data_IF_923330374869
#
_entry.id   IF_923330374869
#
_cell.length_a   1.000
_cell.length_b   1.000
_cell.length_c   1.000
_cell.angle_alpha   90.00
_cell.angle_beta   90.00
_cell.angle_gamma   90.00
#
_symmetry.space_group_name_H-M   'P 1'
#
loop_
_entity.id
_entity.type
_entity.pdbx_description
1 polymer ?
#
# COMPACT_ATOMS: atom_id res chain seq x y z
N UNK A 1 -7.57 -43.17 -12.33
CA UNK A 1 -6.53 -42.13 -11.41
C UNK A 1 -6.10 -40.74 -12.00
N UNK A 2 -6.88 -40.23 -11.42
CA UNK A 2 -6.56 -38.38 -11.59
C UNK A 2 -5.22 -38.10 -10.38
N UNK A 3 -4.05 -37.94 -11.64
CA UNK A 3 -2.65 -37.15 -11.20
C UNK A 3 -3.26 -35.96 -10.94
N UNK A 4 -3.44 -35.58 -9.59
CA UNK A 4 -3.59 -34.17 -8.99
C UNK A 4 -2.10 -33.96 -8.53
N UNK A 5 -1.82 -32.95 -10.22
CA UNK A 5 -0.35 -31.99 -9.70
C UNK A 5 -0.52 -31.59 -8.20
N UNK A 6 0.46 -30.84 -7.82
CA UNK A 6 0.21 -29.99 -6.57
C UNK A 6 0.45 -28.76 -7.57
N UNK A 7 -0.38 -27.68 -7.48
CA UNK A 7 -0.78 -26.54 -7.98
C UNK A 7 0.57 -25.78 -7.15
N UNK A 8 1.73 -25.47 -8.02
CA UNK A 8 2.49 -24.21 -6.78
C UNK A 8 1.94 -23.21 -6.20
N UNK A 9 2.74 -23.15 -5.34
CA UNK A 9 1.82 -22.22 -4.18
C UNK A 9 2.27 -20.78 -4.99
N UNK A 10 2.85 -20.07 -6.40
CA UNK A 10 2.68 -19.04 -7.38
C UNK A 10 1.22 -19.08 -7.77
N UNK A 11 0.41 -20.08 -7.98
CA UNK A 11 -0.55 -20.41 -8.66
C UNK A 11 -1.55 -19.88 -7.81
N UNK A 12 -1.25 -20.68 -6.62
CA UNK A 12 -2.18 -19.93 -5.32
C UNK A 12 -2.67 -19.21 -4.90
N UNK A 13 -1.46 -17.58 -4.97
CA UNK A 13 -1.48 -16.53 -4.58
C UNK A 13 -2.68 -15.61 -6.22
N UNK A 14 -1.99 -16.21 -7.29
CA UNK A 14 -3.07 -16.03 -8.26
C UNK A 14 -4.56 -16.01 -8.60
N UNK A 15 -4.80 -17.45 -7.84
CA UNK A 15 -6.16 -18.14 -7.95
C UNK A 15 -6.73 -17.39 -6.90
N UNK A 16 -6.50 -16.97 -6.03
CA UNK A 16 -6.97 -16.49 -4.41
C UNK A 16 -7.49 -14.85 -4.45
N UNK A 17 -6.52 -14.36 -5.32
CA UNK A 17 -6.75 -13.08 -6.28
C UNK A 17 -7.99 -12.91 -6.65
N UNK A 18 -8.65 -14.06 -7.48
CA UNK A 18 -9.52 -13.75 -8.18
C UNK A 18 -11.04 -13.98 -7.48
N UNK A 19 -10.73 -14.60 -5.89
CA UNK A 19 -11.71 -14.22 -5.25
C UNK A 19 -12.13 -13.13 -4.69
N UNK A 20 -13.78 -13.32 -4.69
CA UNK A 20 -14.60 -12.17 -4.30
C UNK A 20 -14.15 -11.42 -2.99
N UNK A 21 -13.82 -12.67 -1.61
CA UNK A 21 -13.81 -12.47 -0.34
C UNK A 21 -12.54 -12.01 -0.20
N UNK A 22 -11.53 -12.85 -1.01
CA UNK A 22 -10.00 -12.55 -0.82
C UNK A 22 -9.94 -10.96 -1.48
N UNK A 23 -10.70 -10.29 -2.31
CA UNK A 23 -10.17 -8.87 -2.97
C UNK A 23 -10.77 -7.65 -1.91
N UNK A 24 -12.01 -8.16 -1.15
CA UNK A 24 -12.56 -7.29 0.05
C UNK A 24 -11.86 -7.19 1.38
N UNK A 25 -11.21 -8.38 1.47
CA UNK A 25 -10.18 -8.45 2.62
C UNK A 25 -9.22 -7.52 2.24
N UNK A 26 -8.46 -8.08 1.68
CA UNK A 26 -7.49 -6.72 0.70
C UNK A 26 -7.88 -5.50 0.89
N UNK A 27 -9.16 -4.79 0.16
CA UNK A 27 -9.60 -3.36 0.27
C UNK A 27 -9.81 -3.25 1.87
N UNK A 28 -10.82 -3.66 2.57
CA UNK A 28 -10.80 -3.57 4.00
C UNK A 28 -9.57 -3.79 4.99
N UNK A 29 -8.46 -4.14 4.50
CA UNK A 29 -7.02 -3.93 5.36
C UNK A 29 -6.56 -2.66 4.64
N UNK A 30 -6.89 -2.23 3.43
CA UNK A 30 -5.93 -1.24 3.30
C UNK A 30 -6.85 -0.21 3.81
N UNK A 31 -8.26 -0.09 3.50
CA UNK A 31 -9.11 1.26 4.33
C UNK A 31 -8.34 1.28 6.13
N UNK A 32 -8.33 0.45 6.40
CA UNK A 32 -7.99 0.03 8.09
C UNK A 32 -6.72 0.39 8.33
N UNK A 33 -5.85 0.40 7.24
CA UNK A 33 -4.46 1.02 7.49
C UNK A 33 -4.53 2.47 7.30
N UNK A 34 -5.23 3.32 6.35
CA UNK A 34 -5.39 4.85 5.84
C UNK A 34 -5.73 5.13 7.08
N UNK A 35 -7.41 4.44 7.43
CA UNK A 35 -8.40 5.35 9.28
C UNK A 35 -6.58 5.10 10.18
N UNK A 36 -6.35 4.07 10.32
CA UNK A 36 -5.09 3.84 11.12
C UNK A 36 -4.09 5.21 11.31
N UNK A 37 -3.66 5.25 9.97
CA UNK A 37 -2.98 6.11 9.72
C UNK A 37 -2.82 7.78 9.96
N UNK A 38 -4.13 8.25 9.59
CA UNK A 38 -4.73 9.25 10.09
C UNK A 38 -5.15 9.60 11.53
N UNK A 39 -5.42 8.50 12.18
CA UNK A 39 -5.91 8.27 13.13
C UNK A 39 -4.83 8.71 14.14
N UNK A 40 -3.93 6.86 14.31
CA UNK A 40 -2.71 7.61 14.68
C UNK A 40 -1.50 8.51 14.79
N UNK A 41 -1.55 9.28 13.60
CA UNK A 41 -0.45 10.26 13.03
C UNK A 41 -1.44 11.78 14.21
N UNK A 42 -2.72 11.77 14.17
CA UNK A 42 -3.02 12.49 14.82
C UNK A 42 -2.56 12.72 16.23
N UNK A 43 -1.94 11.15 16.56
CA UNK A 43 -2.09 11.43 18.15
C UNK A 43 -0.30 12.16 18.67
N UNK A 44 -0.22 12.67 20.01
CA UNK A 44 1.19 13.26 20.08
C UNK A 44 2.10 12.54 20.32
N UNK A 45 1.78 11.30 20.59
CA UNK A 45 3.17 10.33 20.26
C UNK A 45 3.65 9.95 19.13
N UNK A 46 2.84 10.29 18.16
CA UNK A 46 3.53 10.32 16.84
C UNK A 46 4.61 10.99 16.49
N UNK A 47 4.59 12.37 17.55
CA UNK A 47 5.38 13.11 16.78
C UNK A 47 6.73 12.63 17.73
N UNK A 48 7.99 12.60 16.22
CA UNK A 48 9.10 11.97 16.38
C UNK A 48 9.46 10.60 17.02
N UNK A 49 8.29 9.90 16.71
CA UNK A 49 8.27 8.63 17.18
C UNK A 49 9.57 7.55 15.94
N UNK A 50 9.53 8.26 14.51
CA UNK A 50 10.58 7.81 13.54
C UNK A 50 11.56 8.82 13.20
N UNK A 51 12.33 8.90 14.54
CA UNK A 51 13.51 10.14 13.48
C UNK A 51 14.18 10.25 12.17
N UNK A 52 14.51 11.04 11.81
CA UNK A 52 15.12 11.13 10.56
C UNK A 52 14.77 10.10 9.77
N UNK A 53 16.03 9.19 8.80
CA UNK A 53 15.80 8.98 7.74
C UNK A 53 14.15 7.62 8.46
N UNK A 54 14.10 7.15 9.64
CA UNK A 54 13.36 5.92 9.93
C UNK A 54 11.95 6.58 9.75
N UNK A 55 11.65 7.49 9.54
CA UNK A 55 10.76 8.52 9.32
C UNK A 55 9.93 8.16 7.63
N UNK A 56 11.01 8.09 6.87
CA UNK A 56 10.98 7.65 5.49
C UNK A 56 10.56 6.44 5.20
N UNK A 57 11.20 5.36 6.03
CA UNK A 57 11.19 4.12 6.11
C UNK A 57 9.74 3.46 6.37
N UNK A 58 9.49 4.12 7.32
CA UNK A 58 7.85 4.32 7.69
C UNK A 58 6.56 4.53 6.72
N UNK A 59 6.80 5.46 6.07
CA UNK A 59 6.31 5.86 4.98
C UNK A 59 5.98 5.38 4.03
N UNK A 60 7.39 4.76 2.96
CA UNK A 60 7.32 3.82 2.16
C UNK A 60 6.86 2.59 2.48
N UNK A 61 7.31 1.83 3.44
CA UNK A 61 6.59 0.51 3.99
C UNK A 61 4.97 0.70 4.12
N UNK A 62 4.61 1.58 4.85
CA UNK A 62 3.04 1.94 4.92
C UNK A 62 2.44 2.12 4.03
N UNK A 63 3.21 3.21 2.83
CA UNK A 63 1.95 3.36 1.85
C UNK A 63 2.67 2.43 0.78
N UNK A 64 3.21 1.54 0.57
CA UNK A 64 4.19 0.62 -0.29
C UNK A 64 2.95 -0.92 0.01
N UNK A 65 2.40 -0.91 1.28
CA UNK A 65 1.53 -2.12 1.88
C UNK A 65 -0.23 -1.47 1.42
N UNK A 66 -0.37 -0.48 1.79
CA UNK A 66 -1.63 -0.03 0.94
C UNK A 66 -1.60 -0.14 -0.33
N UNK A 67 -0.49 0.55 -1.34
CA UNK A 67 -0.31 0.45 -2.63
C UNK A 67 -0.60 -1.55 -2.96
N UNK A 68 0.02 -2.74 -2.39
CA UNK A 68 -0.11 -3.61 -2.21
C UNK A 68 -1.62 -4.42 -2.34
N UNK A 69 -1.79 -3.80 -1.32
CA UNK A 69 -3.48 -4.65 -0.94
C UNK A 69 -4.53 -3.60 -1.90
N UNK A 70 -4.29 -2.57 -2.52
CA UNK A 70 -5.24 -1.68 -3.28
C UNK A 70 -4.97 -2.62 -4.81
N UNK A 71 -3.75 -2.56 -5.16
CA UNK A 71 -3.82 -3.59 -6.54
C UNK A 71 -4.48 -5.07 -6.30
N UNK A 72 -4.04 -5.89 -5.13
CA UNK A 72 -4.49 -7.20 -4.49
C UNK A 72 -5.98 -7.06 -5.25
N UNK A 73 -6.45 -5.92 -4.49
CA UNK A 73 -7.96 -5.43 -4.46
C UNK A 73 -8.90 -5.03 -6.10
N UNK A 74 -7.97 -4.66 -6.57
CA UNK A 74 -8.67 -4.25 -8.07
C UNK A 74 -7.83 -5.28 -9.02
N UNK A 75 -8.81 -4.98 -9.89
CA UNK A 75 -8.45 -6.13 -11.10
C UNK A 75 -7.82 -5.67 -12.26
N UNK A 76 -7.13 -6.62 -12.72
CA UNK A 76 -6.16 -6.27 -13.70
C UNK A 76 -6.23 -5.17 -14.46
N UNK A 77 -5.11 -4.44 -14.94
CA UNK A 77 -4.72 -3.40 -15.59
C UNK A 77 -4.84 -1.79 -14.68
N UNK A 78 -5.48 -1.95 -13.83
CA UNK A 78 -5.67 -0.46 -12.69
C UNK A 78 -4.11 -0.10 -11.89
N UNK A 79 -3.50 -0.55 -12.17
CA UNK A 79 -1.95 -0.53 -11.88
C UNK A 79 -1.49 1.80 -11.43
N UNK A 80 -1.71 2.19 -12.74
CA UNK A 80 -2.12 3.88 -12.32
C UNK A 80 -2.41 4.82 -11.45
N UNK A 81 -4.05 3.73 -11.67
CA UNK A 81 -5.12 4.32 -11.03
C UNK A 81 -4.82 3.96 -9.18
N UNK A 82 -4.23 2.96 -8.83
CA UNK A 82 -3.32 2.47 -7.69
C UNK A 82 -2.66 3.84 -7.10
N UNK A 83 -1.76 3.81 -7.92
CA UNK A 83 -0.42 4.78 -8.01
C UNK A 83 -0.96 6.36 -7.83
N UNK A 84 -2.42 6.42 -8.17
CA UNK A 84 -2.94 7.44 -8.21
C UNK A 84 -3.68 7.58 -6.89
N UNK A 85 -4.34 6.75 -6.17
CA UNK A 85 -5.07 6.84 -5.47
C UNK A 85 -4.34 7.04 -4.23
N UNK A 86 -2.61 5.94 -4.17
CA UNK A 86 -2.18 6.17 -2.86
C UNK A 86 -1.69 7.68 -2.85
N UNK A 87 -0.92 8.00 -4.04
CA UNK A 87 -0.76 9.20 -4.16
C UNK A 87 -1.50 9.97 -3.85
N UNK A 88 -2.52 10.31 -4.05
CA UNK A 88 -4.10 11.27 -3.32
C UNK A 88 -3.83 11.07 -1.53
N UNK A 89 -3.42 10.04 -1.08
CA UNK A 89 -3.87 9.62 0.67
C UNK A 89 -2.54 10.18 0.66
N UNK A 90 -1.38 10.04 0.02
CA UNK A 90 0.00 10.80 0.77
C UNK A 90 -0.26 11.87 0.91
N UNK A 91 -1.13 12.55 -0.45
CA UNK A 91 -1.07 14.32 -0.29
C UNK A 91 -1.97 14.68 0.97
N UNK A 92 -3.35 13.88 1.12
CA UNK A 92 -3.95 13.97 2.20
C UNK A 92 -3.33 13.76 3.68
N UNK A 93 -2.48 12.98 3.76
CA UNK A 93 -1.87 13.15 4.72
C UNK A 93 -0.81 13.82 4.99
N UNK A 94 -0.16 14.56 3.98
CA UNK A 94 0.86 15.77 4.34
C UNK A 94 0.03 17.02 4.46
N UNK A 95 -0.91 17.34 3.86
CA UNK A 95 -2.00 18.10 3.99
C UNK A 95 -2.24 18.32 5.29
N UNK A 96 -3.31 17.33 6.27
CA UNK A 96 -3.37 16.77 7.48
C UNK A 96 -2.69 16.98 8.21
N UNK A 97 -1.17 16.78 8.04
CA UNK A 97 -0.26 16.53 9.40
C UNK A 97 0.16 18.41 9.73
N UNK A 98 -0.29 19.47 8.55
CA UNK A 98 -0.19 20.93 8.62
C UNK A 98 -0.68 21.23 9.62
N UNK A 99 -1.75 21.28 10.47
CA UNK A 99 -2.74 21.51 11.08
C UNK A 99 -2.59 20.62 12.50
N UNK A 100 -1.65 19.79 12.89
CA UNK A 100 -0.92 19.04 13.77
C UNK A 100 0.10 19.56 14.81
N UNK A 101 0.11 20.24 15.84
CA UNK A 101 1.27 20.40 16.59
C UNK A 101 2.54 19.79 16.94
N UNK A 102 3.53 20.21 16.60
CA UNK A 102 4.97 19.30 16.23
C UNK A 102 4.84 18.28 14.89
N UNK A 103 4.09 18.59 13.96
CA UNK A 103 4.42 18.30 12.48
C UNK A 103 4.63 19.12 11.69
N UNK A 104 5.02 18.49 10.73
CA UNK A 104 5.10 19.60 9.28
C UNK A 104 5.10 18.54 8.01
N UNK A 105 4.47 18.87 7.15
CA UNK A 105 4.52 18.82 6.08
C UNK A 105 5.79 18.43 5.22
N UNK A 106 6.01 17.31 4.31
CA UNK A 106 6.89 17.25 3.83
C UNK A 106 6.76 16.80 2.54
N UNK A 107 7.44 17.96 1.20
CA UNK A 107 7.35 16.86 0.15
C UNK A 107 8.05 15.22 -0.17
N UNK A 108 9.05 15.36 0.52
CA UNK A 108 9.92 14.32 0.30
C UNK A 108 9.22 13.29 0.98
N UNK A 109 8.56 13.29 1.94
CA UNK A 109 7.71 12.45 2.57
C UNK A 109 6.65 11.73 1.26
N UNK A 110 5.63 12.14 0.87
CA UNK A 110 4.83 12.56 -0.14
C UNK A 110 5.60 11.96 -1.14
N UNK A 111 6.75 12.49 -1.37
CA UNK A 111 7.43 11.55 -2.84
C UNK A 111 7.92 9.98 -2.40
N UNK A 112 8.25 9.97 -1.32
CA UNK A 112 8.38 8.64 -0.29
C UNK A 112 7.29 7.29 -0.83
N UNK A 113 6.01 7.74 -0.29
CA UNK A 113 5.05 7.61 -0.41
C UNK A 113 4.80 6.85 -2.27
N UNK A 114 4.67 7.84 -3.17
CA UNK A 114 4.42 7.64 -4.67
C UNK A 114 5.39 6.94 -5.19
N UNK A 115 6.54 6.95 -4.82
CA UNK A 115 8.10 5.80 -5.44
C UNK A 115 7.02 4.65 -4.79
N UNK A 116 6.88 4.19 -3.21
CA UNK A 116 6.93 2.83 -2.92
C UNK A 116 5.80 2.12 -3.77
N UNK A 117 4.54 3.44 -3.79
CA UNK A 117 3.36 2.69 -4.05
C UNK A 117 3.88 2.56 -5.47
N UNK A 118 4.72 3.16 -6.75
CA UNK A 118 5.32 2.84 -8.23
C UNK A 118 6.27 1.36 -8.56
N UNK A 119 7.12 1.29 -7.14
CA UNK A 119 7.94 -0.02 -7.04
C UNK A 119 7.21 -1.01 -6.69
N UNK A 120 6.32 -0.75 -5.58
CA UNK A 120 5.62 -2.22 -5.19
C UNK A 120 4.57 -2.53 -6.25
N UNK A 121 3.96 -1.46 -7.39
CA UNK A 121 3.31 -2.13 -7.75
C UNK A 121 3.73 -2.87 -9.00
N UNK A 122 4.74 -2.33 -9.37
CA UNK A 122 5.99 -2.72 -10.81
C UNK A 122 6.74 -4.11 -10.73
N UNK A 123 6.47 -4.05 -9.78
CA UNK A 123 7.25 -5.96 -8.83
C UNK A 123 5.82 -6.65 -9.16
N UNK A 124 4.77 -6.40 -8.59
CA UNK A 124 3.69 -6.68 -8.77
C UNK A 124 3.11 -7.71 -10.00
N UNK A 125 2.95 -6.49 -10.95
CA UNK A 125 3.05 -6.36 -12.24
C UNK A 125 3.71 -7.59 -12.95
N UNK A 126 4.99 -7.51 -12.65
CA UNK A 126 5.98 -8.00 -13.33
C UNK A 126 6.20 -9.37 -12.71
N UNK A 127 6.03 -9.87 -11.39
CA UNK A 127 5.80 -11.19 -10.85
C UNK A 127 4.75 -11.59 -11.64
N UNK A 128 3.32 -11.27 -11.71
CA UNK A 128 2.27 -11.39 -12.23
C UNK A 128 2.63 -12.02 -13.61
N UNK A 129 3.11 -11.27 -14.66
CA UNK A 129 3.27 -11.35 -16.06
C UNK A 129 4.76 -12.71 -16.48
N UNK A 130 5.18 -13.05 -15.33
CA UNK A 130 6.47 -14.03 -14.89
C UNK A 130 5.34 -15.38 -14.78
N UNK A 131 4.18 -15.59 -14.34
CA UNK A 131 3.49 -16.43 -14.00
C UNK A 131 2.07 -16.72 -15.00
N UNK A 132 2.28 -16.00 -15.13
CA UNK A 132 1.24 -16.21 -16.50
C UNK A 132 1.65 -16.43 -18.09
#
# INVERSE_FOLDING_TARGET
>A
MKCQFPVPARLRIVVASDSRIFRVICLAGALFIVVGLFWAGAKPIAVGLFPGPLDKVAHFATFGLIAALLWLSLQRGHSLLVIAIVGAIGAADEFHQRFLPGRSASLEDLAADIIAAAVIVTLLEYARRRDG
#
